data_IF_101758675370
#
_entry.id   IF_101758675370
#
_cell.length_a   1.000
_cell.length_b   1.000
_cell.length_c   1.000
_cell.angle_alpha   90.00
_cell.angle_beta   90.00
_cell.angle_gamma   90.00
#
_symmetry.space_group_name_H-M   'P 1'
#
loop_
_entity.id
_entity.type
_entity.pdbx_description
1 polymer ?
#
# COMPACT_ATOMS: atom_id res chain seq x y z
N UNK A 1 -5.93 36.14 -6.41
CA UNK A 1 -6.78 35.26 -6.04
C UNK A 1 -7.60 34.14 -6.63
N UNK A 2 -7.43 34.16 -8.28
CA UNK A 2 -7.43 33.11 -8.89
C UNK A 2 -6.88 32.02 -9.37
N UNK A 3 -5.32 32.34 -8.86
CA UNK A 3 -4.18 31.38 -8.95
C UNK A 3 -4.76 30.44 -7.23
N UNK A 4 -4.98 30.86 -6.43
CA UNK A 4 -4.86 30.35 -4.77
C UNK A 4 -6.29 29.39 -5.71
N UNK A 5 -7.27 29.71 -6.38
CA UNK A 5 -8.66 29.19 -6.15
C UNK A 5 -8.02 27.83 -6.96
N UNK A 6 -7.28 28.23 -8.10
CA UNK A 6 -7.10 27.52 -8.22
C UNK A 6 -6.16 25.99 -8.17
N UNK A 7 -4.86 26.70 -7.35
CA UNK A 7 -4.57 25.56 -6.19
C UNK A 7 -5.27 24.42 -5.50
N UNK A 8 -6.06 25.66 -4.70
CA UNK A 8 -6.90 24.96 -4.05
C UNK A 8 -8.23 23.91 -4.72
N UNK A 9 -8.71 24.08 -5.99
CA UNK A 9 -9.76 23.42 -6.55
C UNK A 9 -8.48 22.11 -7.17
N UNK A 10 -7.22 21.67 -7.08
CA UNK A 10 -6.26 20.90 -7.79
C UNK A 10 -6.41 20.10 -6.71
N UNK A 11 -5.50 21.00 -5.65
CA UNK A 11 -5.79 20.25 -4.15
C UNK A 11 -7.13 19.17 -3.65
N UNK A 12 -7.87 19.86 -3.83
CA UNK A 12 -9.36 19.37 -3.16
C UNK A 12 -9.54 18.10 -4.33
N UNK A 13 -9.35 18.46 -5.53
CA UNK A 13 -9.61 17.09 -6.65
C UNK A 13 -8.45 15.88 -6.52
N UNK A 14 -7.01 16.03 -6.06
CA UNK A 14 -5.94 15.62 -5.40
C UNK A 14 -6.46 14.51 -4.70
N UNK A 15 -7.09 15.19 -3.28
CA UNK A 15 -7.80 14.69 -2.10
C UNK A 15 -8.51 13.66 -2.40
N UNK A 16 -9.68 13.78 -3.33
CA UNK A 16 -10.74 13.43 -3.57
C UNK A 16 -10.52 12.38 -4.49
N UNK A 17 -10.30 12.47 -5.51
CA UNK A 17 -9.91 11.33 -6.86
C UNK A 17 -8.64 10.75 -7.02
N UNK A 18 -8.08 10.75 -5.95
CA UNK A 18 -6.93 9.75 -5.70
C UNK A 18 -7.21 8.67 -4.58
N UNK A 19 -8.62 8.82 -3.64
CA UNK A 19 -8.27 8.12 -2.55
C UNK A 19 -7.21 8.77 -1.34
N UNK A 20 -7.01 9.62 -1.41
CA UNK A 20 -5.43 9.91 -0.77
C UNK A 20 -5.99 10.09 0.68
N UNK A 21 -7.17 10.78 0.81
CA UNK A 21 -7.57 11.14 2.16
C UNK A 21 -8.24 9.71 2.93
N UNK A 22 -8.25 8.90 2.64
CA UNK A 22 -8.43 7.45 3.59
C UNK A 22 -7.88 6.96 4.13
N UNK A 23 -6.28 6.38 3.59
CA UNK A 23 -4.76 6.18 4.06
C UNK A 23 -4.38 7.37 5.25
N UNK A 24 -4.21 8.69 4.78
CA UNK A 24 -3.38 9.84 5.77
C UNK A 24 -4.71 9.80 6.87
N UNK A 25 -5.93 9.90 6.62
CA UNK A 25 -6.27 9.99 7.72
C UNK A 25 -6.56 8.78 8.63
N UNK A 26 -6.58 7.39 8.62
CA UNK A 26 -6.44 6.51 8.91
C UNK A 26 -5.32 6.32 9.98
N UNK A 27 -4.02 6.64 8.97
CA UNK A 27 -3.06 6.66 9.89
C UNK A 27 -2.56 7.97 10.52
N UNK A 28 -3.12 9.24 10.52
CA UNK A 28 -3.61 10.20 11.46
C UNK A 28 -4.24 10.54 12.59
N UNK A 29 -5.07 9.70 12.55
CA UNK A 29 -5.75 8.76 13.56
C UNK A 29 -5.36 7.76 14.39
N UNK A 30 -4.88 6.65 13.50
CA UNK A 30 -4.38 5.69 14.35
C UNK A 30 -3.34 5.75 15.30
N UNK A 31 -2.17 5.99 14.24
CA UNK A 31 -1.02 6.15 14.65
C UNK A 31 -0.70 6.97 16.58
N UNK A 32 -1.38 8.01 16.70
CA UNK A 32 -1.62 8.41 17.67
C UNK A 32 -2.15 7.55 19.18
N UNK A 33 -3.61 7.19 18.86
CA UNK A 33 -3.84 6.32 19.71
C UNK A 33 -3.71 5.22 19.86
N UNK A 34 -2.63 4.15 18.84
CA UNK A 34 -1.83 3.40 19.14
C UNK A 34 -0.65 3.31 19.83
N UNK A 35 -0.21 4.62 19.47
CA UNK A 35 1.06 5.05 20.23
C UNK A 35 0.93 5.25 22.08
N UNK A 36 -0.31 5.96 21.82
CA UNK A 36 -1.04 6.33 23.68
C UNK A 36 -1.35 5.06 24.15
N UNK A 37 -2.23 4.16 23.59
CA UNK A 37 -2.23 2.87 24.07
C UNK A 37 -1.07 1.99 24.37
N UNK A 38 0.06 1.66 23.72
CA UNK A 38 1.40 1.35 23.91
C UNK A 38 2.06 1.91 25.14
N UNK A 39 2.03 3.10 25.63
CA UNK A 39 3.18 4.14 26.51
C UNK A 39 4.43 3.70 25.40
N UNK A 40 4.84 3.03 24.60
CA UNK A 40 5.82 2.94 24.03
C UNK A 40 6.60 4.32 23.33
N UNK A 41 7.39 4.63 23.76
CA UNK A 41 7.97 5.79 22.80
C UNK A 41 9.04 5.36 21.57
N UNK A 42 9.30 3.84 21.59
CA UNK A 42 9.55 3.47 20.30
C UNK A 42 8.72 3.66 19.41
N UNK A 43 7.74 2.65 19.72
CA UNK A 43 6.76 2.91 18.68
C UNK A 43 6.32 4.36 18.30
N UNK A 44 6.03 5.05 19.03
CA UNK A 44 5.52 6.49 19.00
C UNK A 44 6.34 7.10 17.45
N UNK A 45 7.63 7.29 18.12
CA UNK A 45 9.00 6.92 16.63
C UNK A 45 8.40 6.57 16.02
N UNK A 46 8.62 5.42 15.52
CA UNK A 46 8.73 4.78 14.30
C UNK A 46 7.25 5.02 13.19
N UNK A 47 5.90 5.36 13.81
CA UNK A 47 4.88 5.76 13.23
C UNK A 47 4.48 7.55 13.28
N UNK A 48 5.42 7.64 13.84
CA UNK A 48 6.01 9.00 13.47
C UNK A 48 6.72 9.67 12.55
N UNK A 49 7.77 8.67 12.16
CA UNK A 49 8.41 8.21 10.73
C UNK A 49 7.98 8.03 9.79
N UNK A 50 6.87 6.66 9.72
CA UNK A 50 6.30 6.59 8.81
C UNK A 50 4.80 7.28 8.03
N UNK A 51 4.72 8.01 9.34
CA UNK A 51 3.80 8.97 8.95
C UNK A 51 4.04 10.48 8.27
N UNK A 52 5.28 10.98 8.27
CA UNK A 52 6.07 12.07 7.72
C UNK A 52 6.35 11.24 6.30
N UNK A 53 6.96 9.92 6.49
CA UNK A 53 7.17 9.34 5.10
C UNK A 53 6.14 9.49 3.97
N UNK A 54 4.80 8.99 4.65
CA UNK A 54 3.77 9.14 3.64
C UNK A 54 3.17 10.29 2.98
N UNK A 55 3.43 11.26 4.28
CA UNK A 55 3.00 12.60 4.09
C UNK A 55 4.08 13.11 2.71
N UNK A 56 5.15 13.32 3.02
CA UNK A 56 6.14 13.34 2.04
C UNK A 56 6.27 12.74 0.63
N UNK A 57 5.53 11.61 0.39
CA UNK A 57 5.35 10.71 -0.34
C UNK A 57 4.17 11.17 -1.03
N UNK A 58 2.85 11.57 -0.90
CA UNK A 58 1.87 12.22 -1.18
C UNK A 58 2.14 13.93 -1.47
N UNK A 59 2.37 14.44 -0.90
CA UNK A 59 2.82 16.01 -1.68
C UNK A 59 3.66 15.95 -2.47
N UNK A 60 5.13 15.04 -3.08
CA UNK A 60 5.50 14.92 -4.01
C UNK A 60 4.90 14.38 -5.22
N UNK A 61 4.00 13.38 -5.15
CA UNK A 61 3.23 12.70 -6.19
C UNK A 61 2.18 14.01 -6.41
N UNK A 62 1.89 14.91 -5.27
CA UNK A 62 1.28 15.45 -6.07
C UNK A 62 1.88 16.93 -6.94
N UNK A 63 2.58 17.58 -6.26
CA UNK A 63 3.27 18.50 -6.58
C UNK A 63 4.09 18.33 -8.01
N UNK A 64 4.53 16.91 -8.19
CA UNK A 64 5.20 16.33 -9.27
C UNK A 64 4.33 15.99 -10.81
N UNK A 65 3.05 16.36 -10.57
CA UNK A 65 2.13 16.06 -11.48
C UNK A 65 1.97 14.71 -11.86
N UNK A 66 2.64 13.63 -11.32
CA UNK A 66 3.11 11.99 -11.35
C UNK A 66 1.53 11.51 -12.46
N UNK A 67 2.05 10.51 -13.57
CA UNK A 67 0.81 9.84 -13.70
C UNK A 67 -0.21 8.73 -12.69
N UNK A 68 -1.79 9.02 -12.83
CA UNK A 68 -2.79 8.38 -12.59
C UNK A 68 -2.10 7.30 -11.73
N UNK A 69 -1.55 6.31 -12.59
CA UNK A 69 -0.99 4.74 -12.09
C UNK A 69 -0.11 4.67 -11.08
N UNK A 70 1.08 5.46 -11.01
CA UNK A 70 2.14 5.39 -10.21
C UNK A 70 1.71 6.10 -8.79
N UNK A 71 0.51 6.97 -8.93
CA UNK A 71 0.19 7.85 -7.48
C UNK A 71 -0.61 6.68 -7.10
N UNK A 72 -1.59 5.60 -7.93
CA UNK A 72 -2.51 4.61 -7.32
C UNK A 72 -1.59 3.52 -6.73
N UNK A 73 -0.26 3.18 -7.12
CA UNK A 73 0.35 2.38 -6.82
C UNK A 73 1.05 2.94 -5.65
N UNK A 74 1.60 4.24 -5.51
CA UNK A 74 2.23 4.47 -4.30
C UNK A 74 1.31 4.21 -3.25
N UNK A 75 -0.10 4.74 -3.05
CA UNK A 75 -1.23 4.45 -2.02
C UNK A 75 -1.11 3.38 -2.06
N UNK A 76 -1.64 2.25 -3.19
CA UNK A 76 -2.21 0.87 -2.68
C UNK A 76 -0.94 0.56 -2.12
N UNK A 77 0.78 1.13 -2.11
CA UNK A 77 1.84 0.70 -1.12
C UNK A 77 1.54 0.90 0.39
N UNK A 78 1.07 2.01 0.10
CA UNK A 78 1.08 2.59 1.86
C UNK A 78 -0.56 2.07 2.52
N UNK A 79 -1.40 1.81 2.02
CA UNK A 79 -2.57 1.36 2.40
C UNK A 79 -2.15 -0.39 3.10
N UNK A 80 -1.81 -0.79 2.04
CA UNK A 80 -0.99 -2.53 2.48
C UNK A 80 0.23 -2.20 3.50
N UNK A 81 1.16 -1.59 3.53
CA UNK A 81 1.47 -1.26 4.38
C UNK A 81 1.36 -0.99 5.49
N UNK A 82 0.27 -0.14 6.25
CA UNK A 82 -0.62 0.25 7.14
C UNK A 82 -1.32 -1.36 7.52
N UNK A 83 -1.87 -1.68 6.52
CA UNK A 83 -2.93 -3.17 6.75
C UNK A 83 -1.80 -4.06 7.30
N UNK A 84 -0.91 -4.13 6.91
CA UNK A 84 0.37 -5.23 7.35
C UNK A 84 0.52 -5.26 8.57
N UNK A 85 1.10 -3.28 9.21
CA UNK A 85 1.77 -2.87 10.36
C UNK A 85 0.56 -3.26 11.18
N UNK A 86 -0.56 -3.18 11.10
CA UNK A 86 -2.15 -2.78 12.26
C UNK A 86 -2.12 -4.52 12.28
N UNK A 87 -1.95 -5.62 11.46
CA UNK A 87 -2.39 -6.58 11.51
C UNK A 87 -1.28 -7.22 12.47
N UNK A 88 0.07 -7.17 12.71
CA UNK A 88 1.07 -7.16 13.36
C UNK A 88 0.95 -6.65 14.85
N UNK A 89 0.00 -5.74 15.54
CA UNK A 89 0.22 -4.38 16.43
C UNK A 89 -0.48 -5.83 17.29
N UNK A 90 -1.39 -6.24 17.40
CA UNK A 90 -2.11 -7.17 18.83
C UNK A 90 -1.03 -7.55 19.24
N UNK A 91 0.20 -8.28 18.88
CA UNK A 91 1.30 -8.79 19.54
C UNK A 91 1.76 -7.90 19.93
N UNK A 92 2.93 -7.06 19.48
CA UNK A 92 3.45 -6.04 19.94
C UNK A 92 2.82 -5.50 21.27
N UNK A 93 1.23 -5.80 21.07
CA UNK A 93 0.62 -4.63 21.91
C UNK A 93 0.49 -5.85 23.62
N UNK A 94 0.47 -7.48 23.69
CA UNK A 94 0.36 -8.58 24.28
C UNK A 94 1.74 -8.85 24.55
N UNK A 95 2.99 -8.36 23.77
CA UNK A 95 3.75 -8.77 24.21
C UNK A 95 5.02 -7.73 25.01
N UNK A 96 4.55 -6.23 24.96
CA UNK A 96 5.01 -5.34 25.43
C UNK A 96 5.18 -4.90 26.99
N UNK A 97 7.01 -4.75 27.07
CA UNK A 97 7.70 -5.05 28.60
C UNK A 97 8.33 -6.41 28.50
N UNK A 98 8.24 -7.55 27.64
CA UNK A 98 9.00 -8.53 27.67
C UNK A 98 9.78 -8.95 26.78
N UNK A 99 10.78 -9.99 26.41
CA UNK A 99 11.59 -10.81 25.43
C UNK A 99 11.12 -10.87 24.34
N UNK A 100 9.43 -10.90 24.27
CA UNK A 100 9.40 -11.33 23.08
C UNK A 100 8.57 -9.89 22.16
N UNK A 101 8.32 -9.25 22.77
CA UNK A 101 8.32 -7.50 22.23
C UNK A 101 9.50 -7.85 21.35
N UNK A 102 10.57 -7.56 21.71
CA UNK A 102 11.61 -7.07 21.07
C UNK A 102 12.32 -8.24 20.10
N UNK A 103 12.08 -9.51 20.35
CA UNK A 103 12.07 -10.23 18.97
C UNK A 103 10.86 -10.65 17.87
N UNK A 104 9.61 -10.03 18.11
CA UNK A 104 8.60 -10.10 17.55
C UNK A 104 8.85 -8.94 16.63
N UNK A 105 9.40 -7.37 17.27
CA UNK A 105 9.73 -6.51 16.35
C UNK A 105 11.18 -6.41 15.70
N UNK A 106 11.61 -7.40 16.21
CA UNK A 106 13.25 -7.49 15.61
C UNK A 106 12.82 -8.22 14.05
N UNK A 107 11.74 -9.28 14.25
CA UNK A 107 12.01 -10.10 13.09
C UNK A 107 10.48 -9.57 11.92
N UNK A 108 10.25 -8.51 12.38
CA UNK A 108 9.38 -7.54 11.80
C UNK A 108 10.16 -6.54 11.31
N UNK A 109 10.98 -6.02 11.36
CA UNK A 109 12.05 -5.53 11.33
C UNK A 109 13.25 -5.50 10.08
N UNK A 110 13.50 -6.98 10.68
CA UNK A 110 14.59 -7.31 9.66
C UNK A 110 14.08 -8.11 8.09
N UNK A 111 12.20 -8.30 8.54
CA UNK A 111 11.57 -8.69 6.98
C UNK A 111 11.35 -7.42 6.18
N UNK A 112 10.99 -6.13 6.93
CA UNK A 112 10.89 -4.99 6.38
C UNK A 112 12.53 -4.51 5.86
N UNK A 113 13.40 -4.65 6.61
CA UNK A 113 14.73 -3.90 6.28
C UNK A 113 14.91 -5.27 4.94
N UNK A 114 15.07 -6.65 4.95
CA UNK A 114 15.25 -7.46 3.58
C UNK A 114 14.18 -7.18 2.45
N UNK A 115 12.72 -6.82 2.98
CA UNK A 115 11.83 -6.29 1.75
C UNK A 115 12.43 -5.15 0.92
N UNK A 116 12.87 -3.86 1.75
CA UNK A 116 13.35 -2.63 0.92
C UNK A 116 14.26 -2.88 0.47
N UNK A 117 15.20 -3.92 0.90
CA UNK A 117 16.77 -3.86 0.10
C UNK A 117 16.68 -4.76 -1.31
N UNK A 118 15.59 -5.66 -1.35
CA UNK A 118 15.73 -7.16 -2.22
C UNK A 118 14.15 -7.07 -2.94
N UNK A 119 13.76 -5.42 -2.68
CA UNK A 119 12.33 -5.06 -3.78
C UNK A 119 12.36 -5.67 -5.14
N UNK A 120 12.69 -5.33 -5.71
CA UNK A 120 12.85 -5.86 -6.91
C UNK A 120 12.80 -7.41 -7.33
N UNK A 121 13.74 -8.35 -6.56
CA UNK A 121 13.77 -9.43 -6.43
C UNK A 121 12.55 -10.24 -6.11
N UNK A 122 12.20 -9.88 -4.98
CA UNK A 122 10.95 -10.72 -4.62
C UNK A 122 9.80 -10.26 -5.27
N UNK A 123 9.39 -8.72 -6.08
CA UNK A 123 8.37 -8.93 -6.63
C UNK A 123 8.35 -9.44 -8.28
N UNK A 124 9.25 -9.83 -8.94
CA UNK A 124 9.79 -10.46 -9.78
C UNK A 124 9.47 -12.04 -9.55
N UNK A 125 10.14 -12.77 -8.14
CA UNK A 125 9.49 -13.57 -7.68
C UNK A 125 8.09 -14.10 -7.47
N UNK A 126 7.44 -13.10 -7.39
CA UNK A 126 6.06 -12.94 -6.86
C UNK A 126 5.61 -13.47 -8.21
N UNK A 127 5.50 -12.56 -9.03
CA UNK A 127 4.68 -12.70 -10.48
C UNK A 127 5.12 -14.00 -11.19
N UNK A 128 6.57 -14.48 -10.85
CA UNK A 128 6.70 -15.89 -11.39
C UNK A 128 7.13 -16.70 -11.01
N UNK A 129 6.10 -17.33 -10.24
CA UNK A 129 7.11 -18.35 -8.58
C UNK A 129 7.16 -19.21 -9.59
N UNK A 130 7.18 -19.91 -10.28
CA UNK A 130 7.62 -20.88 -10.82
C UNK A 130 9.11 -21.40 -11.10
N UNK A 131 9.05 -20.05 -11.89
CA UNK A 131 11.35 -20.05 -11.72
C UNK A 131 11.75 -19.49 -10.34
N UNK A 132 11.08 -18.73 -9.52
CA UNK A 132 12.10 -18.22 -8.44
C UNK A 132 11.52 -19.13 -7.18
N UNK A 133 12.84 -19.76 -6.26
CA UNK A 133 12.60 -19.91 -4.70
C UNK A 133 11.64 -19.18 -3.84
N UNK A 134 12.22 -17.88 -4.40
CA UNK A 134 11.14 -16.53 -3.27
C UNK A 134 10.34 -17.04 -3.56
N UNK A 135 9.70 -16.89 -4.77
CA UNK A 135 8.22 -17.51 -4.75
C UNK A 135 7.77 -18.40 -4.67
N UNK A 136 7.80 -19.21 -4.31
CA UNK A 136 7.84 -20.71 -4.37
C UNK A 136 7.49 -20.55 -3.16
N UNK A 137 8.64 -20.09 -2.05
CA UNK A 137 8.96 -19.78 -0.39
C UNK A 137 7.67 -19.10 0.17
N UNK A 138 7.69 -18.35 -0.56
CA UNK A 138 6.29 -17.59 -0.37
C UNK A 138 4.53 -18.17 -0.30
N UNK A 139 4.57 -18.73 -1.55
CA UNK A 139 3.75 -19.25 -2.15
C UNK A 139 3.13 -20.34 -0.38
N UNK A 140 4.22 -21.42 -0.52
CA UNK A 140 4.34 -22.33 0.50
C UNK A 140 4.05 -21.69 1.97
N UNK A 141 4.64 -20.77 2.66
CA UNK A 141 4.57 -20.30 3.84
C UNK A 141 3.21 -19.16 3.69
N UNK A 142 2.25 -18.68 2.97
CA UNK A 142 1.53 -18.03 2.65
C UNK A 142 0.52 -18.89 3.16
N UNK A 143 0.17 -20.18 2.18
CA UNK A 143 -0.79 -21.62 1.86
C UNK A 143 -0.77 -22.20 3.52
N UNK A 144 0.20 -22.39 4.45
CA UNK A 144 0.62 -22.56 5.81
C UNK A 144 0.38 -21.36 6.88
N UNK A 145 0.56 -20.36 6.53
CA UNK A 145 -0.12 -18.93 6.97
C UNK A 145 -1.10 -18.74 7.43
N UNK A 146 -2.37 -18.91 5.75
CA UNK A 146 -3.32 -18.48 5.75
C UNK A 146 -4.16 -20.35 6.45
N UNK A 147 -3.87 -21.42 6.48
CA UNK A 147 -4.42 -22.75 7.03
C UNK A 147 -4.13 -22.52 8.31
N UNK A 148 -3.48 -22.00 9.17
CA UNK A 148 -3.26 -21.61 10.36
C UNK A 148 -4.22 -20.84 10.88
N UNK A 149 -4.39 -19.75 9.87
CA UNK A 149 -4.57 -18.01 10.50
C UNK A 149 -6.09 -18.08 10.24
N UNK A 150 -6.79 -18.80 9.14
CA UNK A 150 -8.75 -18.67 9.37
C UNK A 150 -9.05 -18.91 10.30
N UNK A 151 -9.57 -17.87 10.41
CA UNK A 151 -10.58 -18.39 12.43
C UNK A 151 -11.62 -19.65 11.81
N UNK A 152 -10.98 -20.68 12.43
CA UNK A 152 -11.72 -21.89 12.62
C UNK A 152 -13.57 -21.37 13.19
N UNK A 153 -13.71 -20.35 13.62
CA UNK A 153 -15.01 -20.05 14.07
C UNK A 153 -16.57 -19.76 12.79
N UNK A 154 -15.55 -19.38 11.92
CA UNK A 154 -16.47 -19.36 10.01
C UNK A 154 -16.67 -20.78 9.46
N UNK A 155 -16.63 -21.68 10.25
CA UNK A 155 -16.81 -23.01 9.28
C UNK A 155 -16.82 -23.95 10.87
N UNK A 156 -17.97 -24.75 11.05
CA UNK A 156 -18.79 -25.87 11.98
C UNK A 156 -17.64 -26.49 12.24
N UNK A 157 -17.17 -27.44 11.29
CA UNK A 157 -16.44 -28.08 11.62
C UNK A 157 -14.95 -27.87 12.03
N UNK A 158 -14.09 -26.81 11.77
CA UNK A 158 -13.16 -26.60 12.08
C UNK A 158 -13.02 -25.30 13.14
N UNK A 159 -14.51 -25.27 13.78
CA UNK A 159 -13.89 -24.70 15.15
C UNK A 159 -14.58 -25.67 16.29
N UNK A 160 -14.45 -26.85 15.80
CA UNK A 160 -14.59 -27.45 16.76
C UNK A 160 -13.39 -27.72 17.52
N UNK A 161 -12.16 -27.30 17.22
CA UNK A 161 -10.65 -27.20 17.86
C UNK A 161 -10.50 -26.19 18.36
N UNK A 162 -11.04 -25.28 17.81
CA UNK A 162 -10.94 -23.92 18.59
C UNK A 162 -12.11 -23.56 19.58
N UNK A 163 -13.23 -24.47 19.93
CA UNK A 163 -14.10 -24.64 20.70
C UNK A 163 -13.48 -25.40 22.26
N UNK A 164 -12.79 -26.53 21.52
CA UNK A 164 -12.31 -27.57 23.12
C UNK A 164 -10.51 -26.78 23.33
N UNK A 165 -10.18 -25.61 22.74
CA UNK A 165 -8.84 -25.05 23.25
C UNK A 165 -9.51 -24.17 24.40
N UNK A 166 -8.39 -23.99 25.79
CA UNK A 166 -8.90 -23.04 26.29
C UNK A 166 -8.59 -21.46 26.31
N UNK A 167 -9.63 -19.84 26.77
CA UNK A 167 -9.88 -19.00 26.20
C UNK A 167 -8.47 -18.70 26.32
N UNK A 168 -7.57 -18.64 27.29
CA UNK A 168 -6.46 -18.27 27.11
C UNK A 168 -5.39 -18.49 25.84
N UNK A 169 -5.84 -19.75 25.23
CA UNK A 169 -4.74 -20.67 23.97
C UNK A 169 -5.66 -19.78 22.83
N UNK A 170 -6.68 -19.69 22.93
CA UNK A 170 -7.43 -18.99 22.04
C UNK A 170 -7.09 -17.38 21.75
N UNK A 171 -6.41 -17.27 22.79
CA UNK A 171 -6.39 -15.47 22.58
C UNK A 171 -4.88 -15.35 22.17
N UNK A 172 -3.69 -16.32 22.36
CA UNK A 172 -2.37 -16.09 21.96
C UNK A 172 -3.05 -16.54 20.43
N UNK A 173 -3.17 -17.77 20.32
CA UNK A 173 -3.56 -17.95 18.65
C UNK A 173 -4.21 -17.05 17.83
N UNK A 174 -5.12 -16.26 18.49
CA UNK A 174 -5.66 -15.45 17.23
C UNK A 174 -4.29 -14.24 16.91
N UNK A 175 -3.73 -13.62 18.18
CA UNK A 175 -3.08 -12.93 18.18
C UNK A 175 -1.47 -13.53 17.29
N UNK A 176 -1.31 -14.39 17.41
CA UNK A 176 0.24 -14.92 16.57
C UNK A 176 -0.31 -14.96 15.31
N UNK A 177 -1.60 -15.71 15.39
CA UNK A 177 -2.07 -15.58 13.87
C UNK A 177 -2.38 -14.40 13.23
N UNK A 178 -3.08 -13.72 13.78
CA UNK A 178 -2.81 -12.24 12.81
C UNK A 178 -1.53 -11.29 12.44
N UNK A 179 -0.68 -11.96 13.42
CA UNK A 179 1.27 -11.55 13.49
C UNK A 179 1.20 -12.04 12.20
N UNK A 180 1.34 -13.46 11.57
CA UNK A 180 1.41 -14.00 10.70
C UNK A 180 1.02 -13.65 9.79
N UNK A 181 -0.32 -13.61 9.86
CA UNK A 181 -0.97 -12.86 8.29
C UNK A 181 -0.73 -11.05 8.04
N UNK A 182 -0.05 -10.77 9.17
CA UNK A 182 0.66 -9.34 9.13
C UNK A 182 1.59 -9.98 8.45
N UNK A 183 2.77 -10.36 8.57
CA UNK A 183 4.10 -10.57 8.03
C UNK A 183 3.71 -11.03 6.40
N UNK A 184 2.84 -11.98 6.26
CA UNK A 184 2.63 -12.44 4.50
C UNK A 184 2.23 -11.05 3.93
N UNK A 185 1.21 -10.31 4.07
CA UNK A 185 0.75 -9.15 3.72
C UNK A 185 1.69 -7.87 3.40
N UNK A 186 2.25 -8.06 4.24
CA UNK A 186 3.60 -7.19 4.48
C UNK A 186 4.89 -7.33 3.48
N UNK A 187 4.65 -8.70 3.03
CA UNK A 187 5.53 -9.21 1.99
C UNK A 187 5.42 -8.96 0.49
N UNK A 188 4.02 -9.07 0.33
CA UNK A 188 3.10 -8.32 -0.71
C UNK A 188 3.77 -6.96 -1.21
N UNK A 189 3.86 -6.07 0.03
CA UNK A 189 4.74 -4.99 -1.09
C UNK A 189 5.43 -4.39 -2.04
N UNK A 190 6.38 -5.32 -2.28
CA UNK A 190 7.54 -5.00 -3.49
C UNK A 190 6.67 -5.09 -4.64
N UNK A 191 5.15 -5.72 -5.23
CA UNK A 191 4.41 -5.98 -6.14
C UNK A 191 4.26 -4.38 -6.67
N UNK A 192 3.75 -4.15 -5.74
CA UNK A 192 3.17 -2.51 -6.20
C UNK A 192 4.11 -1.79 -6.42
N UNK A 193 5.69 -1.83 -6.49
CA UNK A 193 6.67 -0.84 -6.75
C UNK A 193 7.15 -1.51 -8.09
N UNK A 194 6.79 -2.66 -8.57
CA UNK A 194 7.34 -3.90 -9.76
C UNK A 194 5.97 -4.22 -10.43
N UNK A 195 5.05 -3.93 -10.96
CA UNK A 195 4.04 -4.68 -11.44
C UNK A 195 4.36 -5.60 -12.72
N UNK A 196 4.37 -6.62 -12.92
CA UNK A 196 4.59 -7.47 -14.23
C UNK A 196 4.35 -6.83 -15.03
N UNK A 197 4.84 -6.60 -16.15
CA UNK A 197 5.44 -5.95 -17.38
C UNK A 197 3.51 -6.48 -18.02
N UNK A 198 2.91 -4.43 -17.16
CA UNK A 198 1.60 -4.35 -18.50
C UNK A 198 2.24 -4.40 -19.48
N UNK A 199 1.78 -5.18 -20.72
CA UNK A 199 1.20 -4.33 -21.95
C UNK A 199 0.26 -2.96 -21.53
N UNK A 200 1.06 -2.00 -21.66
CA UNK A 200 0.22 -0.75 -21.59
C UNK A 200 -0.99 -0.84 -23.27
N UNK A 201 -2.27 -1.59 -22.53
CA UNK A 201 -3.17 -1.02 -23.40
C UNK A 201 -2.91 0.47 -23.50
N UNK A 202 -2.78 1.35 -24.51
CA UNK A 202 -2.61 2.55 -24.94
C UNK A 202 -3.85 3.22 -24.35
N UNK A 203 -4.04 3.89 -23.27
CA UNK A 203 -5.08 4.95 -22.35
C UNK A 203 -5.02 5.79 -23.73
N UNK A 204 -6.58 5.95 -23.82
CA UNK A 204 -6.85 6.98 -24.49
C UNK A 204 -6.45 8.48 -24.07
N UNK A 205 -5.29 8.69 -25.13
CA UNK A 205 -5.04 9.77 -24.78
C UNK A 205 -5.59 10.82 -24.30
N UNK A 206 -5.57 10.99 -22.47
CA UNK A 206 -6.12 11.95 -21.94
C UNK A 206 -6.07 13.57 -22.22
N UNK A 207 -6.49 14.06 -23.23
CA UNK A 207 -6.02 15.25 -23.63
C UNK A 207 -4.92 15.91 -23.04
N UNK A 208 -3.83 15.43 -23.30
CA UNK A 208 -2.29 16.41 -23.40
C UNK A 208 -2.61 17.81 -23.52
N UNK A 209 -2.25 18.56 -22.94
CA UNK A 209 -2.53 19.94 -22.78
C UNK A 209 -1.23 20.47 -24.10
N UNK A 210 -2.19 19.97 -25.40
CA UNK A 210 -1.28 21.31 -26.23
C UNK A 210 -0.51 22.08 -26.20
N UNK A 211 0.78 22.21 -26.48
CA UNK A 211 1.56 23.41 -26.16
C UNK A 211 0.60 24.70 -27.18
N UNK A 212 0.99 25.71 -26.43
CA UNK A 212 0.54 26.94 -27.15
C UNK A 212 1.09 26.95 -28.55
N UNK A 213 2.20 26.81 -29.04
CA UNK A 213 2.57 25.75 -30.18
C UNK A 213 1.59 25.30 -31.03
N UNK A 214 1.71 23.92 -30.99
CA UNK A 214 0.88 23.24 -31.01
C UNK A 214 -0.78 23.50 -31.55
N UNK A 215 -1.01 24.14 -30.80
CA UNK A 215 -2.67 24.66 -30.72
C UNK A 215 -2.76 26.04 -32.09
N UNK A 216 -2.10 26.71 -32.25
CA UNK A 216 -1.59 27.57 -33.50
C UNK A 216 -1.38 26.18 -34.60
N UNK A 217 -0.55 25.59 -34.69
CA UNK A 217 -0.23 24.88 -35.83
C UNK A 217 -1.82 23.98 -35.86
N UNK A 218 -2.31 23.80 -34.81
CA UNK A 218 -3.94 22.70 -35.57
C UNK A 218 -4.72 23.61 -36.15
N UNK A 219 -4.83 25.23 -35.38
CA UNK A 219 -5.98 26.13 -35.89
C UNK A 219 -5.30 26.21 -37.26
N UNK A 220 -4.44 26.59 -37.63
CA UNK A 220 -3.51 26.63 -39.05
C UNK A 220 -4.36 25.65 -39.87
N UNK A 221 -3.67 24.47 -39.60
CA UNK A 221 -4.09 23.08 -40.48
C UNK A 221 -5.80 23.26 -40.66
N UNK A 222 -6.52 23.09 -39.82
CA UNK A 222 -7.89 23.64 -40.08
C UNK A 222 -8.48 24.18 -40.64
N UNK A 223 -7.84 25.17 -40.65
CA UNK A 223 -8.24 27.23 -41.29
C UNK A 223 -7.90 26.26 -43.24
N UNK A 224 -7.36 25.44 -43.04
CA UNK A 224 -6.51 24.93 -44.77
C UNK A 224 -7.29 23.88 -45.01
N UNK A 225 -8.16 22.78 -44.18
CA UNK A 225 -8.52 22.18 -44.48
C UNK A 225 -10.09 22.43 -44.88
N UNK A 226 -10.57 23.60 -44.27
CA UNK A 226 -11.96 24.10 -44.65
C UNK A 226 -11.55 24.75 -46.06
N UNK A 227 -10.66 25.11 -46.23
CA UNK A 227 -10.33 26.16 -47.71
C UNK A 227 -10.42 25.28 -48.58
N UNK A 228 -10.33 23.91 -48.65
CA UNK A 228 -10.07 23.26 -49.62
C UNK A 228 -11.09 21.89 -49.70
N UNK A 229 -12.48 22.22 -49.19
CA UNK A 229 -13.83 22.01 -48.94
C UNK A 229 -14.75 22.70 -49.45
N UNK A 230 -14.24 24.06 -49.39
CA UNK A 230 -15.52 25.32 -49.92
C UNK A 230 -15.10 25.49 -51.52
N UNK A 231 -14.12 24.80 -51.95
CA UNK A 231 -13.91 25.25 -53.75
C UNK A 231 -14.15 23.68 -54.59
N UNK A 232 -14.79 22.82 -54.27
CA UNK A 232 -15.73 21.92 -54.74
C UNK A 232 -16.80 21.69 -54.63
#
# INVERSE_FOLDING_TARGET
MREIQEVERTFKNYLNYGNVIGPITMYLIITPMVSLIVSSFLLFILFTILLLLELFAGWRSWRSGVDRQSHQRMIGFFMILNFGLHAVMPLFFLSFGTILFYISLGTYLLLLFFLITKTKVIAEGIHNPAESWIGKAFIITAAIIVFVAIPADARPTEGLIMRLLDDKVKQIYIITSMYLVGLVITFVLPVFFYPADFKAEEQPKGRRKLSRAERKALKAKKVNKKAETDVS
#
